data_IF_076942886118
#
_entry.id   IF_076942886118
#
_cell.length_a   1.000
_cell.length_b   1.000
_cell.length_c   1.000
_cell.angle_alpha   90.00
_cell.angle_beta   90.00
_cell.angle_gamma   90.00
#
_symmetry.space_group_name_H-M   'P 1'
#
loop_
_entity.id
_entity.type
_entity.pdbx_description
1 polymer ?
#
# COMPACT_ATOMS: atom_id res chain seq x y z
N UNK A 1 -2.38 -2.91 -12.47
CA UNK A 1 -2.24 -1.62 -11.44
C UNK A 1 -1.89 -2.21 -10.21
N UNK A 2 -0.56 -1.79 -9.49
CA UNK A 2 -0.24 -2.44 -7.93
C UNK A 2 -1.07 -0.89 -7.25
N UNK A 3 -0.99 -2.19 -5.75
CA UNK A 3 -1.83 -1.44 -4.43
C UNK A 3 -0.74 -1.54 -3.38
N UNK A 4 -0.20 -0.25 -2.98
CA UNK A 4 0.13 0.14 -1.51
C UNK A 4 -0.50 0.46 -0.47
N UNK A 5 0.28 0.44 0.75
CA UNK A 5 -0.89 0.64 2.26
C UNK A 5 0.28 1.86 3.05
N UNK A 6 -0.59 2.84 2.99
CA UNK A 6 0.12 3.97 3.74
C UNK A 6 -0.68 2.99 5.45
N UNK A 7 0.89 3.03 6.34
CA UNK A 7 0.42 2.31 8.03
C UNK A 7 1.02 3.08 8.56
N UNK A 8 0.03 3.63 9.69
CA UNK A 8 0.37 4.55 10.58
C UNK A 8 -0.22 3.76 12.12
N UNK A 9 0.76 4.12 13.10
CA UNK A 9 0.99 3.43 14.46
C UNK A 9 0.40 3.96 15.28
N UNK A 10 -1.20 4.18 14.87
CA UNK A 10 -2.36 4.83 15.88
C UNK A 10 -2.85 3.95 16.62
N UNK A 11 -2.78 2.35 16.80
CA UNK A 11 -3.57 1.79 17.35
C UNK A 11 -2.21 0.79 18.28
N UNK A 12 -2.90 -0.55 18.63
CA UNK A 12 -2.11 -2.23 19.43
C UNK A 12 -1.45 -2.68 17.69
N UNK A 13 -0.06 -1.84 18.29
CA UNK A 13 1.13 -2.63 17.21
C UNK A 13 0.87 -4.36 16.92
N UNK A 14 0.42 -5.27 17.40
CA UNK A 14 0.08 -6.74 17.10
C UNK A 14 -1.21 -6.33 16.31
N UNK A 15 -2.50 -5.57 16.11
CA UNK A 15 -3.63 -5.42 15.17
C UNK A 15 -3.08 -5.10 13.96
N UNK A 16 -2.12 -3.77 14.12
CA UNK A 16 -1.78 -3.38 12.96
C UNK A 16 -0.71 -4.41 12.36
N UNK A 17 0.10 -5.85 12.81
CA UNK A 17 1.13 -6.85 12.42
C UNK A 17 -0.09 -7.54 11.71
N UNK A 18 -1.10 -7.79 12.38
CA UNK A 18 -1.81 -8.75 12.09
C UNK A 18 -2.38 -8.12 10.46
N UNK A 19 -3.11 -6.56 10.39
CA UNK A 19 -3.43 -6.12 9.43
C UNK A 19 -2.35 -6.19 8.11
N UNK A 20 -1.16 -5.65 8.14
CA UNK A 20 0.07 -6.11 7.54
C UNK A 20 -0.13 -7.27 6.28
N UNK A 21 -0.40 -8.34 7.33
CA UNK A 21 -0.27 -10.02 7.09
C UNK A 21 -1.58 -10.29 6.11
N UNK A 22 -2.53 -9.84 6.61
CA UNK A 22 -3.83 -10.21 6.09
C UNK A 22 -4.47 -9.16 4.61
N UNK A 23 -3.50 -7.53 5.00
CA UNK A 23 -3.63 -6.85 3.89
C UNK A 23 -1.98 -7.57 2.23
N UNK A 24 -1.03 -8.32 2.91
CA UNK A 24 -0.64 -8.44 1.82
C UNK A 24 -1.05 -10.33 1.31
N UNK A 25 -1.89 -11.18 2.11
CA UNK A 25 -2.14 -11.86 1.83
C UNK A 25 -3.60 -12.18 0.52
N UNK A 26 -4.06 -10.90 1.14
CA UNK A 26 -5.24 -10.04 -0.43
C UNK A 26 -4.32 -9.42 -1.02
N UNK A 27 -3.10 -9.21 -1.95
CA UNK A 27 -2.34 -9.00 -3.07
C UNK A 27 -1.68 -7.28 -2.09
N UNK A 28 -1.71 -6.64 -1.58
CA UNK A 28 -1.06 -5.53 -1.09
C UNK A 28 0.42 -5.94 -1.74
N UNK A 29 0.94 -4.87 -2.74
CA UNK A 29 2.05 -5.06 -3.16
C UNK A 29 2.77 -4.53 -2.14
N UNK A 30 2.62 -3.18 -1.62
CA UNK A 30 3.86 -2.57 -1.03
C UNK A 30 3.07 -1.98 0.52
N UNK A 31 4.14 -1.43 1.44
CA UNK A 31 3.92 -0.73 2.66
C UNK A 31 4.37 0.46 3.09
N UNK A 32 3.88 1.08 2.90
CA UNK A 32 4.99 2.51 3.48
C UNK A 32 4.26 2.77 5.15
N UNK A 33 5.21 3.61 5.61
CA UNK A 33 4.85 4.67 6.64
C UNK A 33 3.87 5.93 6.24
N UNK A 34 2.93 6.13 6.71
CA UNK A 34 2.08 7.42 6.76
C UNK A 34 2.07 8.13 7.26
N UNK A 35 3.67 8.17 8.22
CA UNK A 35 4.38 9.85 8.56
C UNK A 35 6.30 9.31 8.32
N UNK A 36 6.64 10.38 8.37
CA UNK A 36 8.20 10.45 8.36
C UNK A 36 8.66 10.01 9.46
N UNK A 37 8.06 10.07 10.20
CA UNK A 37 8.76 9.76 11.77
C UNK A 37 8.64 8.21 12.41
N UNK A 38 9.40 8.09 12.80
CA UNK A 38 9.24 6.63 13.32
C UNK A 38 9.43 5.24 11.92
N UNK A 39 9.26 5.88 10.53
CA UNK A 39 8.65 5.25 9.28
C UNK A 39 9.93 3.67 9.46
N UNK A 40 11.47 3.98 9.63
CA UNK A 40 12.47 3.25 9.50
C UNK A 40 11.92 1.55 10.67
N UNK A 41 11.88 2.28 11.44
CA UNK A 41 10.99 1.28 12.40
C UNK A 41 10.03 0.65 12.63
N UNK A 42 9.04 1.47 12.10
CA UNK A 42 8.02 0.65 11.72
C UNK A 42 7.93 -0.13 10.32
N UNK A 43 9.02 0.06 9.44
CA UNK A 43 8.83 -0.84 8.00
C UNK A 43 9.60 -1.79 8.48
N UNK A 44 10.86 -1.91 9.49
CA UNK A 44 11.60 -3.26 9.82
C UNK A 44 11.06 -3.90 10.49
N UNK A 45 9.46 -3.60 11.36
CA UNK A 45 8.95 -4.43 12.02
C UNK A 45 7.47 -5.02 11.07
N UNK A 46 7.22 -4.76 10.04
CA UNK A 46 6.37 -4.96 8.87
C UNK A 46 7.35 -5.67 7.90
N UNK A 47 8.45 -5.55 7.90
CA UNK A 47 9.14 -6.73 7.28
C UNK A 47 9.37 -7.88 7.97
N UNK A 48 9.53 -7.52 8.87
CA UNK A 48 9.64 -9.10 9.71
C UNK A 48 8.72 -10.05 9.96
N UNK A 49 7.07 -9.32 9.60
CA UNK A 49 6.19 -10.07 9.88
C UNK A 49 5.52 -10.17 8.27
N UNK A 50 6.59 -9.85 7.16
CA UNK A 50 5.38 -9.78 6.04
C UNK A 50 6.82 -10.90 5.17
N UNK A 51 6.34 -11.36 3.81
CA UNK A 51 7.24 -11.71 3.08
C UNK A 51 7.28 -11.48 1.45
N UNK A 52 6.46 -11.23 1.16
CA UNK A 52 6.50 -11.06 -0.16
C UNK A 52 6.51 -9.39 -0.82
N UNK A 53 5.51 -8.54 0.02
CA UNK A 53 5.07 -7.20 -0.42
C UNK A 53 6.34 -6.24 0.44
N UNK A 54 6.79 -5.14 -1.12
CA UNK A 54 7.77 -4.01 -0.91
C UNK A 54 7.70 -3.18 0.45
N UNK A 55 8.34 -3.16 1.37
CA UNK A 55 8.56 -2.00 2.36
C UNK A 55 9.28 -0.51 1.65
N UNK A 56 8.24 -0.14 1.76
CA UNK A 56 8.72 1.61 0.58
C UNK A 56 9.23 2.59 1.78
N UNK A 57 10.20 3.02 1.84
CA UNK A 57 10.72 4.48 2.43
C UNK A 57 10.90 5.17 1.47
N UNK A 58 10.27 6.04 2.48
CA UNK A 58 10.07 7.60 1.35
C UNK A 58 10.86 8.86 2.08
N UNK A 59 11.44 9.45 1.07
CA UNK A 59 12.10 10.75 1.29
C UNK A 59 12.78 10.47 2.69
N UNK A 60 13.63 8.85 2.75
CA UNK A 60 14.84 9.03 3.47
C UNK A 60 16.36 8.94 2.91
N UNK A 61 17.15 9.49 3.87
CA UNK A 61 18.93 9.35 2.78
C UNK A 61 19.31 8.29 3.31
N UNK A 62 20.14 7.66 2.23
CA UNK A 62 20.82 6.54 2.68
C UNK A 62 21.58 6.52 3.67
N UNK A 63 21.50 5.17 4.12
CA UNK A 63 22.79 5.40 5.04
C UNK A 63 22.33 3.60 6.11
N UNK A 64 23.08 3.62 6.89
CA UNK A 64 23.61 2.28 8.05
C UNK A 64 21.80 1.75 8.34
N UNK A 65 20.92 2.65 8.22
CA UNK A 65 19.54 1.91 8.83
C UNK A 65 19.12 1.32 8.13
N UNK A 66 19.03 2.46 6.77
CA UNK A 66 18.34 1.76 5.91
C UNK A 66 19.46 0.22 5.46
N UNK A 67 20.46 0.24 5.34
CA UNK A 67 21.21 -1.18 4.80
C UNK A 67 21.12 -2.23 5.79
N UNK A 68 19.98 -1.95 6.82
CA UNK A 68 20.03 -2.90 7.90
C UNK A 68 18.54 -3.62 7.47
N UNK A 69 17.69 -2.12 7.53
CA UNK A 69 16.43 -2.93 6.64
C UNK A 69 16.32 -3.31 5.31
N UNK A 70 17.06 -3.04 4.36
CA UNK A 70 17.50 -3.52 3.16
C UNK A 70 17.67 -5.35 3.80
N UNK A 71 18.65 -5.77 5.13
CA UNK A 71 18.46 -7.08 5.49
C UNK A 71 17.63 -7.50 5.84
N UNK A 72 16.95 -6.88 6.72
CA UNK A 72 15.39 -7.58 7.05
C UNK A 72 14.57 -7.58 6.69
N UNK A 73 14.38 -6.76 5.37
CA UNK A 73 13.35 -6.54 4.65
C UNK A 73 13.91 -7.94 3.40
N UNK A 74 15.07 -8.66 3.36
CA UNK A 74 15.78 -9.47 2.30
C UNK A 74 15.61 -9.05 0.99
N UNK A 75 15.93 -7.63 0.70
CA UNK A 75 15.90 -7.01 -0.83
C UNK A 75 14.97 -6.78 -0.89
N UNK A 76 13.68 -6.77 -0.21
CA UNK A 76 12.05 -5.71 -0.78
C UNK A 76 11.99 -4.19 -0.51
N UNK A 77 13.26 -4.02 -0.01
CA UNK A 77 13.14 -2.22 0.02
C UNK A 77 12.87 -1.55 -1.32
N UNK A 78 11.93 -0.49 -1.71
CA UNK A 78 11.66 0.35 -2.69
C UNK A 78 12.26 1.43 -2.33
N UNK A 79 12.93 2.14 -2.36
CA UNK A 79 13.14 3.72 -2.28
C UNK A 79 12.05 4.90 -3.34
N UNK A 80 11.41 5.81 -2.32
CA UNK A 80 10.40 6.21 -2.88
C UNK A 80 10.80 7.56 -2.80
N UNK A 81 10.37 9.13 -3.55
CA UNK A 81 11.09 10.45 -3.04
C UNK A 81 9.76 11.21 -3.37
N UNK A 82 8.96 12.02 -3.00
CA UNK A 82 7.84 13.13 -3.14
C UNK A 82 8.21 13.84 -4.20
N UNK A 83 7.33 13.89 -5.21
CA UNK A 83 7.33 14.81 -6.11
C UNK A 83 6.01 16.03 -5.80
N UNK A 84 7.11 16.92 -5.88
CA UNK A 84 5.74 17.90 -5.77
C UNK A 84 4.89 18.22 -7.17
N UNK A 85 3.51 18.20 -6.48
CA UNK A 85 2.86 18.50 -5.18
C UNK A 85 2.72 17.35 -4.56
N UNK A 86 3.01 16.72 -3.22
CA UNK A 86 3.43 16.10 -3.03
C UNK A 86 2.43 14.78 -2.43
N UNK A 87 1.34 14.34 -3.14
CA UNK A 87 0.62 13.46 -2.96
C UNK A 87 1.58 12.27 -3.55
N UNK A 88 2.37 12.61 -5.14
CA UNK A 88 2.26 11.94 -5.88
C UNK A 88 4.25 11.32 -5.49
N UNK A 89 4.49 10.14 -5.82
CA UNK A 89 5.65 9.40 -5.53
C UNK A 89 6.78 8.75 -6.58
N UNK A 90 8.10 9.02 -6.21
CA UNK A 90 8.28 8.51 -7.53
C UNK A 90 9.46 7.56 -7.17
N UNK A 91 8.91 6.04 -7.60
CA UNK A 91 10.19 5.09 -6.95
C UNK A 91 10.97 4.23 -7.41
N UNK A 92 12.13 4.10 -7.31
CA UNK A 92 13.30 3.70 -7.80
C UNK A 92 13.61 2.16 -6.63
N UNK A 93 13.64 1.10 -7.67
CA UNK A 93 13.65 -0.20 -7.27
C UNK A 93 14.78 -0.58 -8.21
N UNK A 94 16.07 -0.63 -7.86
CA UNK A 94 17.70 -0.77 -8.12
C UNK A 94 17.73 -0.10 -9.76
N UNK A 95 18.18 -0.69 -11.15
CA UNK A 95 18.55 -0.34 -12.16
C UNK A 95 16.98 -0.21 -13.05
N UNK A 96 15.39 -0.50 -12.26
CA UNK A 96 14.67 -0.05 -13.14
C UNK A 96 14.74 1.41 -13.71
N UNK A 97 13.73 1.41 -14.53
CA UNK A 97 12.97 2.73 -14.55
C UNK A 97 12.18 3.11 -13.35
N UNK A 98 12.25 4.04 -12.74
CA UNK A 98 11.72 4.78 -11.89
C UNK A 98 10.09 4.66 -11.90
N UNK A 99 8.98 4.07 -10.91
CA UNK A 99 7.81 4.34 -10.84
C UNK A 99 7.04 5.28 -10.94
N UNK A 100 6.23 5.73 -10.69
CA UNK A 100 5.45 6.71 -10.56
C UNK A 100 3.91 5.95 -9.94
N UNK A 101 3.92 6.72 -8.23
CA UNK A 101 3.06 6.32 -7.59
C UNK A 101 2.29 7.20 -7.12
N UNK A 102 0.79 7.08 -6.40
CA UNK A 102 0.13 7.91 -6.44
C UNK A 102 -0.33 7.70 -4.57
N UNK A 103 -0.48 9.47 -3.79
CA UNK A 103 -1.37 8.29 -2.66
C UNK A 103 -2.44 8.99 -2.95
N UNK A 104 -3.75 8.54 -2.71
CA UNK A 104 -5.18 8.80 -2.94
C UNK A 104 -6.18 8.23 -1.45
N UNK A 105 -7.06 9.48 -1.20
CA UNK A 105 -7.79 9.23 -0.33
C UNK A 105 -8.67 7.54 -0.61
N UNK A 106 -8.92 6.84 0.81
CA UNK A 106 -10.22 5.78 0.48
C UNK A 106 -10.72 6.07 -0.73
N UNK A 107 -11.12 5.48 -1.88
CA UNK A 107 -12.13 5.15 -2.73
C UNK A 107 -13.90 5.06 -1.60
N UNK A 108 -14.74 5.80 -2.41
CA UNK A 108 -15.82 6.11 -1.92
C UNK A 108 -16.87 4.43 -2.61
N UNK A 109 -16.81 3.49 -2.26
CA UNK A 109 -16.97 1.99 -2.74
C UNK A 109 -16.20 1.56 -3.68
N UNK A 110 -17.39 0.71 -4.53
CA UNK A 110 -16.56 -0.14 -5.49
C UNK A 110 -16.68 0.58 -6.87
N UNK A 111 -17.52 1.58 -7.41
CA UNK A 111 -17.32 2.52 -8.46
C UNK A 111 -16.49 3.03 -8.32
N UNK A 112 -15.88 3.91 -7.26
CA UNK A 112 -15.15 4.90 -7.02
C UNK A 112 -13.72 4.28 -6.92
N UNK A 113 -13.93 2.95 -6.51
CA UNK A 113 -12.15 2.33 -6.78
C UNK A 113 -12.00 2.26 -8.27
N UNK A 114 -13.05 1.34 -9.17
CA UNK A 114 -13.13 0.81 -10.44
C UNK A 114 -12.61 2.23 -10.92
N UNK A 115 -13.02 3.21 -11.27
CA UNK A 115 -13.03 4.85 -11.69
C UNK A 115 -11.55 5.35 -11.46
N UNK A 116 -10.76 5.10 -10.26
CA UNK A 116 -9.69 5.70 -9.59
C UNK A 116 -8.92 4.78 -10.29
N UNK A 117 -8.96 3.40 -10.24
CA UNK A 117 -8.09 2.19 -10.57
C UNK A 117 -7.83 2.93 -12.92
N UNK A 118 -9.24 3.17 -13.09
CA UNK A 118 -8.60 2.87 -14.53
C UNK A 118 -8.53 4.24 -14.95
N UNK A 119 -8.84 5.45 -14.26
CA UNK A 119 -8.11 7.00 -14.47
C UNK A 119 -6.10 7.01 -14.11
N UNK A 120 -6.05 6.36 -12.96
CA UNK A 120 -4.92 6.26 -12.85
C UNK A 120 -3.52 5.36 -13.54
N UNK A 121 -4.44 3.86 -14.64
CA UNK A 121 -3.93 3.58 -15.60
C UNK A 121 -3.75 3.82 -16.73
N UNK A 122 -4.78 4.64 -17.11
CA UNK A 122 -4.67 6.06 -17.99
C UNK A 122 -3.71 6.84 -18.17
N UNK A 123 -3.00 7.43 -16.94
CA UNK A 123 -2.21 8.57 -16.22
C UNK A 123 -1.22 8.26 -16.30
N UNK A 124 -0.90 6.58 -16.82
CA UNK A 124 0.91 5.92 -16.77
C UNK A 124 0.92 5.73 -15.38
N UNK A 125 0.24 5.61 -14.24
CA UNK A 125 0.41 5.00 -13.05
C UNK A 125 0.48 4.04 -12.65
N UNK A 126 1.74 3.64 -11.74
CA UNK A 126 2.52 1.95 -12.02
C UNK A 126 1.49 1.57 -10.45
N UNK A 127 1.18 2.45 -9.50
CA UNK A 127 0.85 2.31 -8.46
C UNK A 127 0.14 3.35 -7.60
N UNK A 128 -0.84 2.86 -6.99
CA UNK A 128 -1.42 3.69 -5.59
C UNK A 128 -1.26 3.03 -4.41
N UNK A 129 -1.47 4.68 -3.04
CA UNK A 129 -1.32 3.90 -1.87
C UNK A 129 -2.50 5.02 -1.28
N UNK A 130 -3.43 3.74 -0.51
CA UNK A 130 -4.54 3.78 0.14
C UNK A 130 -3.96 3.74 1.84
N UNK A 131 -4.88 4.58 2.49
CA UNK A 131 -4.53 4.66 3.94
C UNK A 131 -4.97 2.97 4.31
N UNK A 132 -4.49 2.74 5.42
CA UNK A 132 -4.96 1.74 6.27
C UNK A 132 -6.05 1.32 6.73
N UNK A 133 -7.15 1.73 5.95
CA UNK A 133 -8.75 1.54 6.67
C UNK A 133 -9.08 0.28 6.37
N UNK A 134 -10.22 -0.33 7.44
CA UNK A 134 -10.77 -2.04 8.15
C UNK A 134 -11.19 -2.35 6.33
N UNK A 135 -11.67 -1.57 5.67
CA UNK A 135 -12.35 -1.89 4.54
C UNK A 135 -11.73 -2.12 3.28
N UNK A 136 -10.50 -2.23 3.48
CA UNK A 136 -9.19 -2.29 2.31
C UNK A 136 -9.16 -3.84 1.81
N UNK A 137 -9.49 -4.43 2.95
CA UNK A 137 -9.20 -5.98 3.08
C UNK A 137 -10.29 -6.62 1.90
N UNK A 138 -11.10 -6.05 1.98
CA UNK A 138 -12.10 -6.71 1.45
C UNK A 138 -12.35 -6.08 -0.16
N UNK A 139 -11.89 -4.96 -0.40
CA UNK A 139 -11.37 -4.35 -1.72
C UNK A 139 -10.41 -4.92 -2.41
N UNK A 140 -9.28 -5.53 -1.64
CA UNK A 140 -8.36 -6.52 -2.10
C UNK A 140 -8.78 -7.98 -2.58
N UNK A 141 -8.99 -8.23 -1.57
CA UNK A 141 -9.65 -9.53 -1.93
C UNK A 141 -10.26 -9.81 -3.28
N UNK A 142 -11.57 -9.15 -3.40
CA UNK A 142 -12.30 -9.08 -4.63
C UNK A 142 -12.31 -7.56 -5.50
N UNK A 143 -11.44 -7.78 -5.98
CA UNK A 143 -10.91 -6.53 -6.39
C UNK A 143 -12.02 -5.96 -8.01
N UNK A 144 -12.30 -7.30 -8.53
CA UNK A 144 -13.41 -7.24 -10.24
C UNK A 144 -15.04 -7.60 -9.24
N UNK A 145 -15.31 -7.33 -8.26
CA UNK A 145 -17.02 -7.86 -7.69
C UNK A 145 -17.35 -6.18 -7.92
N UNK A 146 -18.60 -6.40 -8.80
CA UNK A 146 -19.14 -5.49 -8.38
C UNK A 146 -20.13 -5.93 -7.91
N UNK A 147 -20.59 -4.53 -6.71
CA UNK A 147 -21.84 -4.42 -6.15
C UNK A 147 -23.00 -4.68 -6.37
N UNK A 148 -23.64 -5.72 -7.55
CA UNK A 148 -24.25 -6.03 -7.76
C UNK A 148 -25.09 -7.20 -7.00
N UNK A 149 -25.64 -6.74 -6.00
CA UNK A 149 -26.33 -7.46 -5.29
C UNK A 149 -28.07 -7.04 -5.16
N UNK A 150 -28.81 -7.07 -6.69
CA UNK A 150 -29.90 -7.06 -7.38
C UNK A 150 -30.30 -8.95 -6.79
N UNK A 151 -29.26 -9.28 -6.29
CA UNK A 151 -29.75 -11.06 -5.74
C UNK A 151 -30.13 -11.10 -4.41
N UNK A 152 -30.22 -10.30 -3.83
CA UNK A 152 -30.50 -10.09 -2.30
C UNK A 152 -31.90 -9.20 -2.35
N UNK A 153 -33.16 -10.12 -3.04
CA UNK A 153 -34.34 -10.46 -3.19
C UNK A 153 -34.73 -11.59 -2.16
N UNK A 154 -34.36 -11.03 -0.87
CA UNK A 154 -35.29 -12.13 0.53
C UNK A 154 -36.23 -12.60 -0.05
N UNK A 155 -36.88 -13.90 -0.47
CA UNK A 155 -37.83 -14.51 -0.93
C UNK A 155 -38.39 -14.61 0.84
N UNK A 156 -39.19 -13.46 1.63
CA UNK A 156 -40.30 -14.03 2.73
C UNK A 156 -41.42 -14.93 1.72
N UNK A 157 -41.50 -15.84 2.49
CA UNK A 157 -42.56 -16.98 2.12
C UNK A 157 -43.14 -16.62 3.62
#
# INVERSE_FOLDING_TARGET
>A
MKVGVALALDRDAGELFADARALEGAGADSFCAASTDGQLVLLAAIAAVTWRSRVMVVDVEPGPAIDTLVRVARGRVGMASTVAPGDELAVSAGDQPEERWIRVPFPEGRVGWNELRAKAEAEGVAGIILPNDPRLLDLLRNPDVTDDRSDLKLAFG
#
